data_IF_754462921721
#
_entry.id   IF_754462921721
#
_cell.length_a   1.000
_cell.length_b   1.000
_cell.length_c   1.000
_cell.angle_alpha   90.00
_cell.angle_beta   90.00
_cell.angle_gamma   90.00
#
_symmetry.space_group_name_H-M   'P 1'
#
loop_
_entity.id
_entity.type
_entity.pdbx_description
1 polymer ?
#
# COMPACT_ATOMS: atom_id res chain seq x y z
N UNK A 1 -24.41 24.85 24.61
CA UNK A 1 -24.47 24.31 23.32
C UNK A 1 -23.98 22.70 22.75
N UNK A 2 -22.65 22.71 23.41
CA UNK A 2 -22.33 21.44 23.36
C UNK A 2 -22.74 20.40 24.25
N UNK A 3 -23.10 20.93 25.56
CA UNK A 3 -23.47 19.67 26.68
C UNK A 3 -25.30 19.59 26.20
N UNK A 4 -26.19 20.42 24.81
CA UNK A 4 -27.33 20.28 24.46
C UNK A 4 -27.13 19.44 23.28
N UNK A 5 -25.96 19.47 22.86
CA UNK A 5 -25.65 18.19 21.28
C UNK A 5 -25.47 17.02 22.70
N UNK A 6 -24.22 17.05 23.48
CA UNK A 6 -23.84 15.73 24.29
C UNK A 6 -25.16 15.26 24.96
N UNK A 7 -26.56 15.76 24.88
CA UNK A 7 -27.51 15.44 25.79
C UNK A 7 -28.53 14.44 24.48
N UNK A 8 -28.63 15.01 23.29
CA UNK A 8 -29.57 14.88 22.36
C UNK A 8 -28.45 13.27 21.77
N UNK A 9 -27.36 13.09 21.70
CA UNK A 9 -26.80 12.11 21.43
C UNK A 9 -26.65 10.79 22.50
N UNK A 10 -27.40 10.76 23.78
CA UNK A 10 -27.38 9.96 24.92
C UNK A 10 -28.95 9.60 24.59
N UNK A 11 -29.38 10.59 24.45
CA UNK A 11 -30.88 9.95 24.56
C UNK A 11 -31.13 9.00 22.91
N UNK A 12 -30.99 8.74 22.74
CA UNK A 12 -31.25 7.67 21.42
C UNK A 12 -29.23 7.16 20.68
N UNK A 13 -29.20 6.50 21.66
CA UNK A 13 -27.59 5.70 21.55
C UNK A 13 -27.79 4.69 20.53
N UNK A 14 -28.31 4.25 20.14
CA UNK A 14 -28.48 3.12 18.61
C UNK A 14 -28.41 3.92 17.40
N UNK A 15 -29.06 5.07 16.85
CA UNK A 15 -29.26 5.60 15.79
C UNK A 15 -27.60 6.33 15.77
N UNK A 16 -27.10 7.18 17.21
CA UNK A 16 -26.10 7.64 17.05
C UNK A 16 -25.04 6.56 16.72
N UNK A 17 -25.06 5.26 17.14
CA UNK A 17 -24.17 4.35 17.12
C UNK A 17 -24.01 4.41 15.28
N UNK A 18 -25.23 3.76 14.73
CA UNK A 18 -25.15 3.95 13.31
C UNK A 18 -24.19 4.48 12.59
N UNK A 19 -25.25 5.80 12.82
CA UNK A 19 -24.15 7.48 12.35
C UNK A 19 -22.90 6.86 12.25
N UNK A 20 -21.89 6.99 13.44
CA UNK A 20 -20.90 6.53 13.72
C UNK A 20 -20.13 5.77 12.89
N UNK A 21 -20.95 4.63 12.71
CA UNK A 21 -20.39 3.53 12.16
C UNK A 21 -20.21 3.81 10.63
N UNK A 22 -21.19 4.02 10.37
CA UNK A 22 -20.99 4.68 8.81
C UNK A 22 -20.13 5.59 8.32
N UNK A 23 -20.04 6.69 9.23
CA UNK A 23 -18.58 7.46 9.42
C UNK A 23 -17.59 6.58 9.23
N UNK A 24 -17.32 5.74 10.41
CA UNK A 24 -15.82 5.04 10.82
C UNK A 24 -15.69 4.67 9.14
N UNK A 25 -16.76 3.43 9.32
CA UNK A 25 -16.67 2.60 7.63
C UNK A 25 -15.40 3.64 6.23
N UNK A 26 -16.43 4.79 5.83
CA UNK A 26 -15.64 5.51 5.24
C UNK A 26 -13.92 5.97 5.58
N UNK A 27 -13.60 6.37 6.53
CA UNK A 27 -12.70 6.49 7.50
C UNK A 27 -11.85 5.00 7.04
N UNK A 28 -12.56 3.96 7.51
CA UNK A 28 -11.39 2.47 7.73
C UNK A 28 -11.16 2.04 6.03
N UNK A 29 -12.26 2.47 5.05
CA UNK A 29 -11.75 2.12 3.62
C UNK A 29 -10.82 2.76 3.39
N UNK A 30 -10.36 4.20 3.45
CA UNK A 30 -9.32 5.31 3.37
C UNK A 30 -8.34 4.81 3.57
N UNK A 31 -7.98 4.19 4.99
CA UNK A 31 -7.09 4.52 5.70
C UNK A 31 -6.37 2.99 5.40
N UNK A 32 -7.34 2.02 5.28
CA UNK A 32 -6.38 0.63 5.03
C UNK A 32 -6.17 0.57 3.89
N UNK A 33 -7.05 0.91 2.55
CA UNK A 33 -6.43 1.29 1.63
C UNK A 33 -5.39 2.06 0.68
N UNK A 34 -4.98 3.10 1.26
CA UNK A 34 -4.36 3.76 1.58
C UNK A 34 -2.96 3.19 2.01
N UNK A 35 -2.92 3.46 3.18
CA UNK A 35 -2.01 2.63 4.18
C UNK A 35 -1.14 1.45 3.41
N UNK A 36 -2.00 0.49 3.20
CA UNK A 36 -1.80 -0.65 1.81
C UNK A 36 -1.26 -0.43 1.11
N UNK A 37 -1.22 0.28 -0.05
CA UNK A 37 -0.90 0.44 -0.86
C UNK A 37 0.61 1.03 -1.04
N UNK A 38 0.56 2.54 -0.37
CA UNK A 38 1.59 2.68 0.55
C UNK A 38 2.88 1.64 0.73
N UNK A 39 1.88 0.59 2.02
CA UNK A 39 2.98 0.39 2.70
C UNK A 39 3.94 -0.78 1.41
N UNK A 40 3.18 -1.41 0.75
CA UNK A 40 3.63 -2.09 -0.38
C UNK A 40 4.49 -1.20 -1.34
N UNK A 41 4.34 -0.46 -1.74
CA UNK A 41 5.68 0.75 -2.82
C UNK A 41 6.78 1.06 -1.84
N UNK A 42 6.46 1.60 -0.41
CA UNK A 42 7.72 1.29 -0.11
C UNK A 42 8.47 0.81 0.38
N UNK A 43 7.80 0.00 0.76
CA UNK A 43 8.68 -1.65 1.25
C UNK A 43 9.78 -1.85 -0.55
N UNK A 44 8.62 -2.01 -1.85
CA UNK A 44 8.83 -1.87 -2.80
C UNK A 44 10.23 -0.84 -3.28
N UNK A 45 10.00 0.22 -2.87
CA UNK A 45 11.02 1.32 -2.81
C UNK A 45 12.09 1.47 -2.14
N UNK A 46 12.12 0.46 -1.12
CA UNK A 46 12.99 0.80 -0.17
C UNK A 46 14.23 -0.21 -0.60
N UNK A 47 13.48 -1.81 -1.16
CA UNK A 47 13.88 -2.60 -1.98
C UNK A 47 14.94 -2.43 -3.08
N UNK A 48 14.07 -1.84 -4.07
CA UNK A 48 15.03 -0.93 -5.12
C UNK A 48 16.29 0.04 -4.84
N UNK A 49 15.84 0.80 -3.70
CA UNK A 49 16.61 1.82 -3.66
C UNK A 49 17.87 1.07 -3.08
N UNK A 50 17.99 0.08 -2.28
CA UNK A 50 19.51 -0.92 -2.24
C UNK A 50 19.94 -1.56 -3.37
N UNK A 51 19.46 -1.60 -4.74
CA UNK A 51 20.36 -2.01 -5.85
C UNK A 51 20.94 -1.12 -6.45
N UNK A 52 22.33 -0.47 -6.13
CA UNK A 52 23.39 -0.16 -6.31
C UNK A 52 23.41 -0.09 -7.92
N UNK A 53 22.87 -0.68 -9.01
CA UNK A 53 23.17 -0.85 -10.09
C UNK A 53 22.46 0.35 -10.96
N UNK A 54 22.73 1.22 -12.23
CA UNK A 54 22.59 2.29 -12.81
C UNK A 54 21.85 1.43 -13.59
N UNK A 55 21.53 0.60 -14.48
CA UNK A 55 21.36 -0.10 -15.60
C UNK A 55 20.74 -1.20 -15.69
N UNK A 56 19.44 -1.55 -15.91
CA UNK A 56 18.88 -3.03 -16.33
C UNK A 56 18.76 -2.95 -17.08
N UNK A 57 19.42 -4.38 -18.18
CA UNK A 57 19.64 -4.70 -19.32
C UNK A 57 18.21 -5.69 -19.07
N UNK A 58 17.56 -5.39 -20.14
CA UNK A 58 16.31 -6.49 -20.20
C UNK A 58 15.58 -7.11 -21.86
N UNK A 59 15.18 -8.12 -21.79
CA UNK A 59 14.18 -8.40 -23.36
C UNK A 59 12.86 -7.76 -22.70
N UNK A 60 12.57 -6.88 -24.40
CA UNK A 60 10.71 -6.97 -24.40
C UNK A 60 10.43 -7.83 -23.61
N UNK A 61 9.00 -7.40 -22.65
CA UNK A 61 8.22 -8.53 -21.96
C UNK A 61 9.03 -9.19 -20.34
N UNK A 62 10.44 -9.09 -20.32
CA UNK A 62 10.87 -9.71 -19.42
C UNK A 62 10.61 -9.39 -17.74
N UNK A 63 10.26 -8.18 -17.56
CA UNK A 63 10.61 -7.62 -15.95
C UNK A 63 8.79 -7.07 -16.01
N UNK A 64 7.90 -7.35 -16.51
CA UNK A 64 6.71 -7.21 -16.17
C UNK A 64 6.11 -7.67 -14.64
N UNK A 65 5.10 -6.75 -14.54
CA UNK A 65 4.81 -6.88 -12.64
C UNK A 65 4.59 -8.28 -12.39
N UNK A 66 4.27 -9.48 -13.54
CA UNK A 66 3.67 -10.58 -12.74
C UNK A 66 4.24 -11.35 -13.57
N UNK A 67 5.78 -10.86 -14.34
CA UNK A 67 6.05 -12.32 -15.30
C UNK A 67 7.32 -12.52 -14.73
N UNK A 68 7.57 -13.93 -14.62
CA UNK A 68 8.69 -14.56 -14.07
C UNK A 68 9.46 -15.12 -15.41
N UNK A 69 9.56 -14.08 -16.63
CA UNK A 69 10.42 -14.72 -18.19
C UNK A 69 11.81 -14.73 -18.18
N UNK A 70 12.66 -15.90 -17.84
CA UNK A 70 13.97 -15.83 -18.19
C UNK A 70 14.11 -16.09 -19.27
N UNK A 71 14.07 -14.88 -20.36
CA UNK A 71 14.42 -15.29 -21.79
C UNK A 71 15.69 -13.88 -22.25
N UNK A 72 16.59 -13.55 -21.38
CA UNK A 72 17.96 -13.37 -21.72
C UNK A 72 18.85 -14.12 -21.42
N UNK A 73 19.65 -14.29 -22.26
CA UNK A 73 20.94 -14.80 -22.07
C UNK A 73 21.98 -14.27 -20.94
N UNK A 74 22.49 -15.71 -20.59
CA UNK A 74 23.76 -14.87 -19.52
C UNK A 74 24.55 -14.86 -20.33
N UNK A 75 24.74 -14.75 -21.29
CA UNK A 75 26.31 -14.27 -22.26
C UNK A 75 26.06 -13.30 -22.37
N UNK A 76 25.34 -12.56 -22.06
CA UNK A 76 25.38 -10.76 -22.38
C UNK A 76 26.11 -10.43 -21.75
N UNK A 77 25.63 -10.35 -20.58
CA UNK A 77 26.51 -10.41 -18.85
C UNK A 77 28.45 -10.05 -19.15
N UNK A 78 28.82 -10.87 -19.82
CA UNK A 78 30.43 -10.55 -20.11
C UNK A 78 30.26 -9.75 -21.42
N UNK A 79 29.96 -9.95 -22.43
CA UNK A 79 29.35 -8.88 -23.26
C UNK A 79 28.98 -7.41 -23.20
N UNK A 80 28.58 -7.15 -21.90
CA UNK A 80 28.42 -6.10 -21.06
C UNK A 80 29.48 -5.48 -20.50
N UNK A 81 30.09 -6.17 -20.00
CA UNK A 81 31.14 -6.14 -18.90
C UNK A 81 32.54 -5.52 -20.25
N UNK A 82 32.50 -6.10 -21.06
CA UNK A 82 33.75 -5.41 -22.24
C UNK A 82 33.27 -3.89 -22.61
N UNK A 83 31.93 -3.69 -22.35
CA UNK A 83 31.62 -1.95 -22.74
C UNK A 83 32.72 -0.81 -21.79
N UNK A 84 33.35 -0.43 -22.58
CA UNK A 84 33.70 0.70 -21.13
C UNK A 84 33.04 1.32 -21.13
N UNK A 85 33.06 2.32 -19.64
CA UNK A 85 32.43 2.42 -18.73
C UNK A 85 31.36 1.25 -17.84
N UNK A 86 31.63 0.20 -18.05
CA UNK A 86 30.93 -0.54 -17.15
C UNK A 86 31.61 -1.46 -16.19
N UNK A 87 31.80 -1.48 -14.78
CA UNK A 87 31.86 -2.12 -13.92
C UNK A 87 31.65 -3.11 -13.83
N UNK A 88 30.85 -4.00 -13.58
CA UNK A 88 30.09 -5.05 -13.04
C UNK A 88 29.01 -5.60 -14.14
N UNK A 89 29.03 -6.57 -13.93
CA UNK A 89 27.50 -7.47 -14.36
C UNK A 89 27.51 -8.30 -13.64
N UNK A 90 25.72 -8.37 -13.45
CA UNK A 90 24.72 -9.28 -12.40
C UNK A 90 23.34 -9.79 -13.09
N UNK A 91 24.34 -11.57 -13.81
CA UNK A 91 22.75 -11.61 -14.28
C UNK A 91 21.79 -11.94 -12.96
N UNK A 92 20.33 -11.90 -13.29
CA UNK A 92 19.10 -12.17 -12.06
C UNK A 92 18.17 -12.68 -12.63
N UNK A 93 17.83 -14.36 -12.08
CA UNK A 93 16.45 -14.59 -12.61
C UNK A 93 15.34 -14.20 -11.41
N UNK A 94 14.30 -13.38 -11.86
CA UNK A 94 13.36 -13.39 -10.71
C UNK A 94 12.07 -13.77 -10.93
N UNK A 95 11.82 -14.77 -9.92
CA UNK A 95 10.55 -15.45 -10.05
C UNK A 95 9.42 -14.98 -8.91
N UNK A 96 8.15 -14.78 -9.15
CA UNK A 96 6.97 -14.57 -8.52
C UNK A 96 6.19 -15.83 -8.64
N UNK A 97 5.85 -15.98 -7.15
CA UNK A 97 5.45 -17.09 -6.72
C UNK A 97 3.96 -16.86 -5.92
N UNK A 98 2.79 -17.50 -5.88
CA UNK A 98 2.17 -17.46 -4.61
C UNK A 98 2.98 -17.50 -3.42
N UNK A 99 2.82 -16.73 -2.40
CA UNK A 99 3.51 -17.22 -0.96
C UNK A 99 2.84 -18.59 -0.90
N UNK A 100 3.18 -19.94 -0.21
CA UNK A 100 3.11 -21.07 0.08
C UNK A 100 2.83 -20.91 1.81
N UNK A 101 2.97 -20.35 2.76
CA UNK A 101 2.97 -20.11 4.08
C UNK A 101 2.10 -19.26 3.94
N UNK A 102 1.78 -18.09 3.63
CA UNK A 102 0.65 -17.27 3.90
C UNK A 102 -0.77 -17.72 2.75
N UNK A 103 -1.77 -17.19 3.21
CA UNK A 103 -2.99 -17.74 2.65
C UNK A 103 -2.96 -17.03 1.08
N UNK A 104 -2.52 -16.11 1.48
CA UNK A 104 -2.72 -14.43 0.42
C UNK A 104 -1.31 -13.96 -0.01
N UNK A 105 -1.02 -13.89 -0.91
CA UNK A 105 0.49 -12.93 -1.10
C UNK A 105 1.30 -13.56 -2.38
N UNK A 106 2.17 -12.41 -2.95
CA UNK A 106 3.04 -12.74 -3.75
C UNK A 106 4.58 -12.98 -3.43
N UNK A 107 5.17 -13.79 -3.64
CA UNK A 107 6.68 -13.93 -2.78
C UNK A 107 7.43 -13.76 -4.40
N UNK A 108 8.48 -13.20 -3.71
CA UNK A 108 9.80 -12.88 -4.56
C UNK A 108 10.84 -13.83 -4.52
N UNK A 109 11.85 -14.45 -5.43
CA UNK A 109 12.43 -14.91 -5.31
C UNK A 109 13.66 -14.83 -6.06
N UNK A 110 15.06 -14.41 -5.97
CA UNK A 110 16.15 -14.11 -6.73
C UNK A 110 16.97 -15.23 -7.31
N UNK A 111 17.28 -15.97 -7.87
CA UNK A 111 18.63 -16.34 -8.26
C UNK A 111 19.58 -15.71 -9.17
N UNK A 112 20.17 -15.56 -8.01
CA UNK A 112 21.90 -15.14 -8.41
C UNK A 112 23.01 -15.21 -7.74
N UNK A 113 24.20 -14.99 -8.42
CA UNK A 113 25.30 -15.50 -8.08
C UNK A 113 25.83 -14.60 -6.94
N UNK A 114 26.26 -14.80 -5.95
CA UNK A 114 26.01 -14.20 -4.48
C UNK A 114 27.30 -13.00 -4.19
N UNK A 115 28.23 -13.36 -4.73
CA UNK A 115 29.42 -12.97 -4.85
C UNK A 115 29.27 -11.58 -5.70
N UNK A 116 29.11 -11.36 -6.60
CA UNK A 116 29.01 -9.96 -7.16
C UNK A 116 27.87 -9.20 -6.97
N UNK A 117 26.79 -10.03 -6.75
CA UNK A 117 25.54 -9.48 -6.49
C UNK A 117 25.62 -9.09 -5.03
N UNK A 118 26.53 -9.44 -4.10
CA UNK A 118 26.74 -8.80 -3.10
C UNK A 118 27.75 -7.30 -2.77
N UNK A 119 28.41 -8.24 -3.62
CA UNK A 119 29.39 -6.80 -4.12
C UNK A 119 29.08 -5.59 -4.54
N UNK A 120 27.96 -5.67 -6.04
CA UNK A 120 27.70 -4.44 -6.24
C UNK A 120 26.47 -3.90 -5.41
N UNK A 121 25.72 -4.44 -4.80
CA UNK A 121 24.74 -3.63 -3.86
C UNK A 121 24.90 -3.35 -2.70
N UNK A 122 25.81 -4.21 -2.14
CA UNK A 122 26.70 -3.55 -0.44
C UNK A 122 26.45 -4.34 0.47
N UNK A 123 25.55 -6.17 -0.01
CA UNK A 123 25.03 -6.25 0.81
C UNK A 123 25.85 -7.59 1.39
N UNK A 124 25.49 -7.79 3.45
CA UNK A 124 26.56 -8.38 4.11
C UNK A 124 25.77 -9.66 4.32
N UNK A 125 26.25 -10.31 4.60
CA UNK A 125 25.64 -11.63 5.88
C UNK A 125 25.77 -11.30 6.92
N UNK A 126 24.68 -11.07 7.75
CA UNK A 126 24.57 -10.68 9.33
C UNK A 126 24.84 -11.90 9.98
N UNK A 127 24.32 -13.30 9.53
CA UNK A 127 24.57 -14.37 10.32
C UNK A 127 24.41 -15.31 9.31
N UNK A 128 25.12 -16.26 9.65
CA UNK A 128 25.42 -17.75 8.68
C UNK A 128 26.26 -17.65 7.80
N UNK A 129 26.20 -18.40 6.77
CA UNK A 129 26.80 -18.16 4.93
C UNK A 129 26.08 -17.49 3.98
N UNK A 130 27.26 -17.80 2.79
CA UNK A 130 26.65 -17.43 1.75
C UNK A 130 25.91 -18.76 0.93
N UNK A 131 24.59 -18.84 -0.08
CA UNK A 131 23.81 -19.88 -0.03
C UNK A 131 24.81 -21.13 -1.43
N UNK A 132 24.69 -22.21 -1.23
CA UNK A 132 25.27 -23.03 -2.32
C UNK A 132 23.97 -22.89 -3.46
N UNK A 133 24.34 -24.12 -4.17
CA UNK A 133 22.97 -25.27 -5.07
C UNK A 133 21.92 -25.48 -4.43
N UNK A 134 22.21 -25.92 -3.15
CA UNK A 134 20.85 -26.15 -2.61
C UNK A 134 20.37 -25.30 -1.49
N UNK A 135 20.76 -24.33 -1.19
CA UNK A 135 20.25 -23.05 -0.06
C UNK A 135 20.07 -22.30 -0.26
N UNK A 136 19.28 -21.29 0.70
CA UNK A 136 18.65 -20.02 0.61
C UNK A 136 19.51 -19.45 1.52
N UNK A 137 19.74 -17.91 1.33
CA UNK A 137 19.60 -16.88 2.28
C UNK A 137 18.61 -16.04 1.91
N UNK A 138 18.21 -15.71 3.13
CA UNK A 138 16.50 -15.09 3.49
C UNK A 138 17.19 -13.41 4.02
N UNK A 139 16.51 -12.21 3.95
CA UNK A 139 16.52 -11.23 4.29
C UNK A 139 16.24 -11.15 6.24
N UNK A 140 16.57 -10.34 6.91
CA UNK A 140 16.37 -10.30 8.38
C UNK A 140 14.47 -10.57 8.53
N UNK A 141 14.00 -9.90 7.73
CA UNK A 141 12.81 -9.48 7.97
C UNK A 141 11.58 -10.42 7.60
N UNK A 142 12.00 -11.75 6.68
CA UNK A 142 11.36 -12.85 6.03
C UNK A 142 11.83 -14.08 7.30
N UNK A 143 13.02 -13.78 8.28
CA UNK A 143 13.23 -14.62 9.01
C UNK A 143 12.38 -14.75 10.18
N UNK A 144 12.11 -13.49 10.36
CA UNK A 144 11.19 -12.42 11.28
C UNK A 144 9.84 -13.05 11.08
N UNK A 145 9.35 -12.46 9.98
CA UNK A 145 7.49 -12.49 9.60
C UNK A 145 7.11 -14.26 9.61
N UNK A 146 7.67 -15.13 8.99
CA UNK A 146 7.46 -16.41 9.19
C UNK A 146 7.97 -17.39 10.11
N UNK A 147 8.84 -16.75 10.73
CA UNK A 147 9.63 -17.53 12.17
C UNK A 147 10.43 -18.48 11.84
N UNK A 148 11.43 -18.17 10.90
CA UNK A 148 12.22 -19.35 10.84
C UNK A 148 13.36 -19.44 11.40
N UNK A 149 14.61 -20.07 11.25
CA UNK A 149 15.54 -20.23 11.75
C UNK A 149 16.56 -20.83 11.03
N UNK A 150 18.35 -20.08 11.18
CA UNK A 150 19.22 -20.87 10.47
C UNK A 150 19.34 -22.05 10.58
N UNK A 151 19.21 -22.93 9.50
CA UNK A 151 19.11 -24.59 9.12
C UNK A 151 18.00 -25.23 9.07
N UNK A 152 16.94 -23.96 9.41
CA UNK A 152 15.25 -24.64 8.69
C UNK A 152 15.71 -24.49 7.53
N UNK A 153 14.07 -25.90 6.79
CA UNK A 153 14.10 -25.69 5.07
C UNK A 153 13.08 -25.23 5.02
N UNK A 154 13.01 -24.60 4.01
CA UNK A 154 11.79 -24.05 3.01
C UNK A 154 11.63 -24.81 1.43
N UNK A 155 10.26 -24.82 1.53
CA UNK A 155 9.96 -25.67 0.48
C UNK A 155 10.12 -24.89 -0.85
N UNK A 156 10.44 -24.73 -1.58
CA UNK A 156 10.60 -24.34 -3.20
C UNK A 156 10.67 -24.77 -4.64
N UNK A 157 9.64 -24.98 -5.41
CA UNK A 157 9.61 -25.47 -6.35
C UNK A 157 9.75 -27.31 -6.23
N UNK A 158 8.65 -27.14 -5.04
CA UNK A 158 8.39 -28.76 -5.17
C UNK A 158 9.88 -29.32 -4.39
N UNK A 159 11.27 -28.87 -3.58
CA UNK A 159 11.82 -29.21 -3.50
C UNK A 159 12.44 -28.64 -1.93
N UNK A 160 13.25 -29.37 -0.85
CA UNK A 160 13.25 -28.20 0.16
C UNK A 160 14.87 -28.13 -0.21
N UNK A 161 14.93 -26.65 0.62
CA UNK A 161 16.18 -25.41 0.02
C UNK A 161 16.41 -25.40 1.65
N UNK A 162 17.86 -25.52 2.07
CA UNK A 162 18.30 -24.78 3.74
C UNK A 162 18.44 -23.98 3.79
N UNK A 163 18.02 -23.10 4.27
CA UNK A 163 18.26 -21.77 5.19
C UNK A 163 19.53 -21.55 5.81
N UNK A 164 20.35 -20.85 5.16
CA UNK A 164 22.76 -21.08 5.70
C UNK A 164 22.65 -19.27 6.17
N UNK A 165 21.78 -18.63 6.01
CA UNK A 165 22.43 -17.04 6.09
C UNK A 165 21.15 -16.26 5.92
N UNK A 166 21.51 -15.07 6.89
CA UNK A 166 20.50 -14.03 6.94
C UNK A 166 21.54 -12.89 6.03
N UNK A 167 20.59 -11.99 5.53
CA UNK A 167 21.56 -10.95 4.85
C UNK A 167 20.71 -9.30 5.10
N UNK A 168 21.76 -8.28 4.98
CA UNK A 168 21.48 -7.30 5.24
C UNK A 168 22.43 -5.96 4.08
N UNK A 169 21.42 -4.95 3.65
CA UNK A 169 20.49 -4.48 3.90
C UNK A 169 19.69 -5.35 2.84
N UNK A 170 18.20 -5.03 2.83
CA UNK A 170 17.57 -5.84 2.66
C UNK A 170 17.05 -5.26 0.63
N UNK A 171 17.84 -6.22 -0.36
CA UNK A 171 18.06 -5.69 -1.41
C UNK A 171 17.68 -6.84 -2.69
N UNK A 172 16.52 -6.09 -3.93
CA UNK A 172 15.75 -6.95 -4.55
C UNK A 172 14.61 -7.78 -3.77
N UNK A 173 14.36 -9.42 -4.08
CA UNK A 173 14.01 -9.73 -3.40
C UNK A 173 14.37 -10.56 -2.09
N UNK A 174 13.43 -10.89 -1.21
CA UNK A 174 13.56 -11.12 0.67
C UNK A 174 14.33 -12.52 0.64
N UNK A 175 14.13 -13.31 -0.29
CA UNK A 175 14.53 -15.45 -0.79
C UNK A 175 15.84 -15.04 -2.04
N UNK A 176 17.18 -15.76 -1.92
CA UNK A 176 17.75 -15.63 -2.65
C UNK A 176 18.80 -17.41 -2.66
N UNK A 177 18.41 -17.41 -3.60
CA UNK A 177 19.52 -18.66 -4.26
C UNK A 177 20.25 -18.62 -5.28
N UNK A 178 21.38 -19.83 -5.49
CA UNK A 178 22.06 -19.53 -6.51
C UNK A 178 21.63 -19.63 -8.11
N UNK A 179 21.93 -18.73 -8.82
CA UNK A 179 21.72 -18.26 -10.38
C UNK A 179 21.43 -20.19 -10.58
N UNK A 180 22.56 -20.72 -10.53
CA UNK A 180 22.29 -22.04 -10.96
C UNK A 180 20.99 -23.35 -10.45
N UNK A 181 20.79 -22.63 -9.44
CA UNK A 181 19.79 -23.96 -8.82
C UNK A 181 18.79 -22.87 -9.23
N UNK A 182 18.48 -21.93 -9.74
CA UNK A 182 17.23 -21.07 -10.09
C UNK A 182 16.92 -21.55 -11.86
N UNK A 183 17.94 -21.28 -12.78
CA UNK A 183 17.90 -22.25 -14.05
C UNK A 183 17.47 -23.62 -13.57
N UNK A 184 18.24 -24.35 -13.01
CA UNK A 184 17.98 -26.02 -13.31
C UNK A 184 16.22 -26.02 -12.78
N UNK A 185 15.54 -25.14 -11.54
CA UNK A 185 14.23 -25.42 -11.08
C UNK A 185 13.01 -25.04 -11.91
N UNK A 186 14.08 -23.68 -12.86
CA UNK A 186 12.95 -23.13 -14.20
C UNK A 186 13.23 -23.96 -15.40
N UNK A 187 13.98 -24.91 -15.37
CA UNK A 187 14.16 -25.51 -16.79
C UNK A 187 14.76 -24.49 -18.08
N UNK A 188 15.86 -23.24 -17.53
CA UNK A 188 16.03 -22.44 -18.11
C UNK A 188 17.82 -22.22 -18.14
N UNK A 189 18.62 -23.08 -18.37
CA UNK A 189 19.53 -23.15 -18.82
C UNK A 189 20.14 -21.80 -19.30
N UNK A 190 21.45 -21.39 -18.67
CA UNK A 190 22.58 -19.68 -19.65
C UNK A 190 20.92 -18.93 -19.86
N UNK A 191 20.07 -18.57 -18.84
CA UNK A 191 18.98 -17.62 -19.07
C UNK A 191 18.88 -16.94 -17.59
N UNK A 192 18.60 -15.75 -17.76
CA UNK A 192 18.05 -14.45 -17.11
C UNK A 192 16.61 -14.40 -17.41
N UNK A 193 16.31 -13.41 -16.13
CA UNK A 193 15.33 -12.21 -16.50
C UNK A 193 15.86 -10.89 -17.04
N UNK A 194 16.80 -10.56 -16.13
CA UNK A 194 17.68 -9.25 -16.27
C UNK A 194 18.95 -9.50 -15.73
N UNK A 195 20.09 -8.17 -15.99
CA UNK A 195 21.02 -8.38 -15.92
C UNK A 195 20.95 -7.27 -15.73
N UNK A 196 21.92 -6.68 -14.27
CA UNK A 196 21.87 -5.45 -13.62
C UNK A 196 23.62 -4.92 -14.13
N UNK A 197 23.89 -4.04 -14.53
CA UNK A 197 24.66 -3.35 -14.89
C UNK A 197 25.16 -2.32 -13.96
N UNK A 198 26.61 -2.15 -13.18
CA UNK A 198 26.92 -1.52 -12.45
C UNK A 198 28.13 -0.68 -13.30
N UNK A 199 27.56 0.83 -13.38
CA UNK A 199 28.85 1.70 -14.31
C UNK A 199 30.27 1.72 -12.74
N UNK A 200 31.37 2.53 -13.74
CA UNK A 200 32.68 2.87 -13.11
C UNK A 200 31.93 4.28 -13.00
N UNK A 201 32.76 4.64 -11.73
CA UNK A 201 32.81 6.15 -10.74
C UNK A 201 32.69 7.01 -11.90
N UNK A 202 31.92 7.73 -12.01
CA UNK A 202 31.98 9.44 -12.83
C UNK A 202 31.55 8.98 -14.55
N UNK A 203 31.22 7.84 -14.71
CA UNK A 203 30.58 7.40 -16.34
C UNK A 203 29.60 7.71 -16.62
N UNK A 204 29.06 8.14 -17.53
CA UNK A 204 28.06 9.08 -18.31
C UNK A 204 26.91 7.96 -18.79
N UNK A 205 26.02 8.17 -18.10
CA UNK A 205 24.81 6.44 -17.72
C UNK A 205 24.40 6.67 -19.42
N UNK A 206 23.96 8.13 -20.14
CA UNK A 206 23.50 8.22 -21.05
C UNK A 206 23.76 7.47 -22.08
N UNK A 207 25.43 7.81 -22.61
CA UNK A 207 26.61 7.11 -23.35
C UNK A 207 26.81 5.81 -23.30
N UNK A 208 26.71 4.86 -22.12
CA UNK A 208 26.82 4.09 -22.01
C UNK A 208 25.09 3.03 -22.44
N UNK A 209 24.29 3.59 -22.27
CA UNK A 209 23.36 3.34 -22.63
C UNK A 209 23.01 3.54 -23.99
N UNK A 210 23.60 4.20 -24.94
CA UNK A 210 24.08 4.42 -26.07
C UNK A 210 24.83 3.56 -26.94
N UNK A 211 26.03 2.85 -26.19
CA UNK A 211 27.24 1.85 -26.44
C UNK A 211 26.23 1.20 -26.59
N UNK A 212 25.58 0.40 -25.39
CA UNK A 212 24.68 -0.80 -25.64
C UNK A 212 23.67 -1.04 -26.23
N UNK A 213 22.92 -0.08 -26.25
CA UNK A 213 21.91 0.38 -27.57
C UNK A 213 22.43 -0.56 -29.05
N UNK A 214 24.29 0.00 -29.42
CA UNK A 214 24.92 -0.45 -30.25
C UNK A 214 25.17 -1.84 -30.86
N UNK A 215 25.49 -2.27 -29.06
CA UNK A 215 26.00 -3.56 -29.59
C UNK A 215 25.03 -4.54 -29.53
N UNK A 216 24.11 -4.07 -28.77
CA UNK A 216 22.81 -5.04 -28.55
C UNK A 216 21.56 -4.52 -28.63
N UNK A 217 21.44 -4.84 -30.09
CA UNK A 217 20.10 -4.17 -30.76
C UNK A 217 18.80 -4.71 -30.31
N UNK A 218 17.58 -4.22 -30.23
CA UNK A 218 16.48 -4.92 -29.81
C UNK A 218 16.31 -5.51 -28.77
N UNK A 219 16.93 -4.92 -27.21
CA UNK A 219 16.53 -5.08 -26.20
C UNK A 219 16.56 -4.06 -25.52
N UNK A 220 16.11 -3.99 -23.93
CA UNK A 220 15.15 -2.48 -23.08
C UNK A 220 16.16 -2.26 -22.07
N UNK A 221 16.57 -1.15 -22.06
CA UNK A 221 17.63 -0.47 -20.77
C UNK A 221 16.34 0.35 -20.16
N UNK A 222 16.44 -0.25 -19.16
CA UNK A 222 15.68 0.66 -18.26
C UNK A 222 16.53 0.57 -16.91
N UNK A 223 16.59 2.49 -16.46
CA UNK A 223 17.69 3.07 -15.22
C UNK A 223 17.30 2.45 -14.02
N UNK A 224 17.69 1.94 -13.37
CA UNK A 224 17.26 1.45 -11.54
C UNK A 224 16.78 2.57 -10.71
N UNK A 225 17.27 4.02 -11.21
CA UNK A 225 15.95 5.11 -10.31
C UNK A 225 14.89 5.79 -10.69
N UNK A 226 14.70 5.04 -12.07
CA UNK A 226 13.20 5.12 -12.77
C UNK A 226 12.67 3.93 -11.65
N UNK A 227 12.83 2.94 -11.41
CA UNK A 227 12.30 1.76 -10.54
C UNK A 227 12.08 2.10 -9.20
N UNK A 228 12.71 3.23 -9.05
CA UNK A 228 12.47 3.78 -7.38
C UNK A 228 11.34 5.00 -7.26
N UNK A 229 11.04 5.33 -8.28
CA UNK A 229 9.34 5.96 -8.42
C UNK A 229 8.70 5.41 -7.89
N UNK A 230 7.82 6.59 -6.78
CA UNK A 230 6.62 6.13 -6.50
C UNK A 230 5.79 5.17 -7.23
N UNK A 231 5.45 3.80 -6.74
CA UNK A 231 3.77 3.17 -7.57
C UNK A 231 2.67 3.52 -7.72
N UNK A 232 2.55 5.09 -7.28
CA UNK A 232 1.63 5.74 -7.42
C UNK A 232 1.76 6.19 -8.44
N UNK A 233 2.90 6.97 -8.99
CA UNK A 233 3.29 7.74 -10.16
C UNK A 233 3.49 6.61 -11.34
N UNK A 234 4.13 5.14 -10.84
CA UNK A 234 4.10 4.72 -12.17
C UNK A 234 2.94 3.84 -12.29
N UNK A 235 1.67 3.76 -11.78
CA UNK A 235 0.67 2.62 -12.19
C UNK A 235 -0.20 4.33 -12.06
N UNK A 236 -0.66 4.89 -12.88
CA UNK A 236 -1.66 5.78 -13.29
C UNK A 236 -2.97 5.44 -12.89
N UNK A 237 -2.87 3.99 -12.91
CA UNK A 237 -4.66 3.73 -12.99
C UNK A 237 -4.38 3.06 -11.18
N UNK A 238 -3.54 2.86 -10.36
CA UNK A 238 -3.32 2.73 -9.09
C UNK A 238 -3.63 4.02 -8.12
N UNK A 239 -3.07 5.31 -8.38
CA UNK A 239 -3.23 6.72 -8.10
C UNK A 239 -4.86 7.25 -8.77
N UNK A 240 -5.26 6.80 -9.87
CA UNK A 240 -6.75 6.55 -9.85
C UNK A 240 -7.66 5.86 -9.04
N UNK A 241 -7.42 5.00 -9.24
CA UNK A 241 -8.12 4.26 -8.46
C UNK A 241 -8.27 4.26 -6.76
N UNK A 242 -6.97 4.85 -6.34
CA UNK A 242 -6.73 5.41 -4.69
C UNK A 242 -7.93 6.39 -4.67
N UNK A 243 -8.04 7.29 -5.34
CA UNK A 243 -9.13 8.66 -5.76
C UNK A 243 -10.23 7.92 -5.55
N UNK A 244 -10.84 7.43 -6.28
CA UNK A 244 -11.75 7.03 -6.83
C UNK A 244 -12.47 6.36 -5.30
N UNK A 245 -11.71 5.11 -4.59
CA UNK A 245 -12.17 4.55 -3.42
C UNK A 245 -12.43 5.94 -2.10
N UNK A 246 -11.29 6.40 -2.19
CA UNK A 246 -11.63 7.81 -1.05
C UNK A 246 -12.80 8.83 -1.44
N UNK A 247 -13.27 8.76 -2.97
CA UNK A 247 -14.57 9.98 -3.22
C UNK A 247 -15.68 8.63 -2.60
N UNK A 248 -15.43 7.26 -2.91
CA UNK A 248 -16.45 6.66 -2.61
C UNK A 248 -17.01 6.35 -0.81
N UNK A 249 -15.47 6.68 -0.14
CA UNK A 249 -15.48 6.80 1.16
C UNK A 249 -16.54 8.03 1.93
N UNK A 250 -16.24 8.95 1.11
CA UNK A 250 -16.86 10.30 1.40
C UNK A 250 -17.86 10.26 1.33
N UNK A 251 -18.66 9.62 0.14
CA UNK A 251 -20.09 9.58 -0.50
C UNK A 251 -20.68 8.71 0.42
N UNK A 252 -20.17 7.90 0.90
CA UNK A 252 -20.60 6.46 2.00
C UNK A 252 -20.71 7.79 3.17
N UNK A 253 -19.73 7.89 3.75
CA UNK A 253 -20.03 8.48 5.31
C UNK A 253 -21.17 9.89 5.16
N UNK A 254 -21.51 10.49 3.79
CA UNK A 254 -22.14 11.62 3.55
C UNK A 254 -23.99 10.99 3.53
N UNK A 255 -24.40 10.17 2.92
CA UNK A 255 -25.36 9.18 2.98
C UNK A 255 -25.79 9.14 4.53
N UNK A 256 -24.55 8.12 4.61
CA UNK A 256 -25.42 7.62 6.21
C UNK A 256 -25.79 9.10 7.20
N UNK A 257 -24.85 9.95 7.16
CA UNK A 257 -25.22 11.14 8.19
C UNK A 257 -26.62 11.44 7.06
N UNK A 258 -26.62 11.61 6.05
CA UNK A 258 -28.16 12.57 5.53
C UNK A 258 -29.00 11.95 6.00
N UNK A 259 -29.21 10.51 5.75
CA UNK A 259 -29.92 9.29 6.31
C UNK A 259 -30.69 9.50 7.71
N UNK A 260 -29.36 9.40 8.66
CA UNK A 260 -29.61 9.74 10.18
C UNK A 260 -30.27 10.86 10.19
N UNK A 261 -29.49 11.86 9.67
CA UNK A 261 -30.13 13.45 9.92
C UNK A 261 -31.56 13.65 9.88
N UNK A 262 -31.93 12.98 8.53
CA UNK A 262 -33.32 13.76 8.14
C UNK A 262 -34.33 12.74 9.04
N UNK A 263 -34.13 11.05 9.39
CA UNK A 263 -34.86 10.70 10.08
C UNK A 263 -35.01 11.31 11.16
N UNK A 264 -33.55 11.63 11.86
CA UNK A 264 -33.96 12.52 13.25
C UNK A 264 -34.76 13.20 13.76
N UNK A 265 -34.96 14.18 12.30
CA UNK A 265 -35.26 15.62 12.18
C UNK A 265 -36.90 15.22 12.37
N UNK A 266 -36.86 14.35 11.11
CA UNK A 266 -38.66 13.58 11.52
C UNK A 266 -39.25 13.69 12.53
N UNK A 267 -38.48 12.47 13.63
CA UNK A 267 -38.67 12.17 15.05
C UNK A 267 -39.04 13.46 15.08
N UNK A 268 -38.00 14.27 15.22
CA UNK A 268 -37.85 15.35 16.70
C UNK A 268 -38.31 16.37 16.02
N UNK A 269 -39.31 16.64 15.09
CA UNK A 269 -40.08 17.54 14.41
C UNK A 269 -41.44 18.56 15.37
N UNK A 270 -41.60 17.89 16.28
CA UNK A 270 -42.20 18.13 17.37
C UNK A 270 -41.12 19.47 18.74
N UNK A 271 -40.53 18.92 19.07
CA UNK A 271 -39.45 19.07 19.54
C UNK A 271 -38.96 21.07 18.54
N UNK A 272 -38.38 20.64 17.85
CA UNK A 272 -38.37 21.91 17.18
C UNK A 272 -39.33 23.22 16.82
N UNK A 273 -40.79 22.24 16.61
CA UNK A 273 -41.68 23.07 16.15
C UNK A 273 -41.94 23.97 17.74
N UNK A 274 -41.52 23.41 18.97
CA UNK A 274 -41.46 23.91 20.06
C UNK A 274 -40.45 25.18 20.50
N UNK A 275 -39.44 24.32 20.08
CA UNK A 275 -38.07 25.24 19.67
C UNK A 275 -38.71 26.84 19.47
N UNK A 276 -38.92 26.60 18.06
CA UNK A 276 -39.24 27.59 17.15
C UNK A 276 -40.55 28.62 17.85
N UNK A 277 -41.34 28.72 18.01
CA UNK A 277 -42.54 28.80 19.20
C UNK A 277 -42.07 29.67 20.55
N UNK A 278 -41.11 29.25 20.69
CA UNK A 278 -40.51 29.98 21.90
C UNK A 278 -39.19 31.15 20.90
N UNK A 279 -39.24 31.44 20.33
CA UNK A 279 -38.27 32.06 19.47
C UNK A 279 -37.03 31.84 18.57
N UNK A 280 -36.88 30.72 18.70
CA UNK A 280 -35.86 29.95 18.11
C UNK A 280 -35.29 30.17 16.52
N UNK A 281 -34.19 31.02 16.23
CA UNK A 281 -34.06 31.17 15.14
C UNK A 281 -33.34 30.15 13.95
N UNK A 282 -33.75 30.44 12.44
CA UNK A 282 -33.61 29.30 11.64
C UNK A 282 -31.45 29.18 11.89
N UNK A 283 -30.82 30.32 11.81
CA UNK A 283 -29.28 29.79 12.14
C UNK A 283 -29.40 29.16 13.67
N UNK A 284 -29.86 29.34 14.59
CA UNK A 284 -29.43 28.96 16.06
C UNK A 284 -30.00 26.87 15.34
N UNK A 285 -31.09 26.40 15.03
CA UNK A 285 -31.45 25.21 15.00
C UNK A 285 -30.47 24.59 13.69
N UNK A 286 -29.83 25.35 12.78
CA UNK A 286 -29.22 25.13 12.17
C UNK A 286 -27.11 24.81 12.50
N UNK A 287 -26.95 25.62 13.69
CA UNK A 287 -26.06 24.98 14.41
C UNK A 287 -25.97 24.11 15.29
N UNK A 288 -27.43 23.89 15.89
CA UNK A 288 -27.41 22.75 16.97
C UNK A 288 -26.99 21.50 16.21
N UNK A 289 -28.03 21.09 14.86
CA UNK A 289 -27.78 20.08 13.75
C UNK A 289 -26.12 19.82 13.56
N UNK A 290 -25.87 20.43 13.13
CA UNK A 290 -24.51 20.44 12.42
C UNK A 290 -23.41 20.79 13.45
N UNK A 291 -24.29 21.11 14.77
CA UNK A 291 -23.08 20.31 15.69
C UNK A 291 -23.27 18.91 16.45
N UNK A 292 -24.06 18.58 16.03
CA UNK A 292 -24.95 17.36 16.60
C UNK A 292 -23.99 16.08 15.13
N UNK A 293 -24.16 16.68 13.66
CA UNK A 293 -23.20 16.12 12.45
C UNK A 293 -22.03 16.04 12.76
N UNK A 294 -21.15 17.34 13.40
CA UNK A 294 -19.81 17.46 13.89
C UNK A 294 -19.00 16.27 14.54
N UNK A 295 -20.62 16.14 15.68
CA UNK A 295 -20.16 15.29 16.92
C UNK A 295 -19.87 13.74 15.99
N UNK A 296 -20.44 13.67 15.71
CA UNK A 296 -20.73 12.27 14.43
C UNK A 296 -19.56 11.73 13.87
N UNK A 297 -19.02 13.47 12.84
CA UNK A 297 -18.12 12.86 12.84
C UNK A 297 -17.18 12.59 13.22
N UNK A 298 -16.56 13.38 14.23
CA UNK A 298 -15.33 12.91 15.28
C UNK A 298 -15.70 11.90 15.64
N UNK A 299 -16.74 11.24 16.29
CA UNK A 299 -16.82 9.66 16.60
C UNK A 299 -16.66 8.65 16.00
N UNK A 300 -16.55 8.68 14.20
CA UNK A 300 -16.60 8.16 13.29
C UNK A 300 -15.17 8.17 12.83
N UNK A 301 -14.74 9.19 13.13
CA UNK A 301 -13.33 9.14 13.10
C UNK A 301 -12.21 8.62 14.00
N UNK A 302 -12.49 9.06 15.14
CA UNK A 302 -12.02 8.01 16.39
C UNK A 302 -12.31 6.73 16.18
N UNK A 303 -13.37 5.64 16.07
CA UNK A 303 -13.60 4.54 16.14
C UNK A 303 -13.25 4.29 14.44
N UNK A 304 -13.46 4.86 13.43
CA UNK A 304 -12.65 4.49 12.15
C UNK A 304 -11.12 4.30 12.57
N UNK A 305 -10.46 4.97 13.15
CA UNK A 305 -9.10 5.02 12.81
C UNK A 305 -8.71 3.83 14.15
N UNK A 306 -9.46 3.50 15.31
CA UNK A 306 -8.90 2.58 15.95
C UNK A 306 -9.34 0.54 15.63
N UNK A 307 -10.44 0.92 14.93
CA UNK A 307 -10.94 -0.37 13.74
C UNK A 307 -9.68 -0.55 13.12
N UNK A 308 -9.11 0.82 11.72
CA UNK A 308 -8.32 0.99 11.06
C UNK A 308 -6.57 -0.01 11.41
N UNK A 309 -6.69 0.55 12.47
CA UNK A 309 -5.12 0.19 13.27
C UNK A 309 -5.27 -1.30 13.71
N UNK A 310 -6.61 -1.86 14.52
CA UNK A 310 -6.48 -2.95 14.73
C UNK A 310 -6.56 -4.30 13.32
N UNK A 311 -7.54 -4.04 12.70
CA UNK A 311 -7.52 -3.97 10.95
C UNK A 311 -6.07 -4.56 10.74
N UNK A 312 -5.29 -3.37 10.66
CA UNK A 312 -3.88 -3.67 10.03
C UNK A 312 -3.26 -4.44 10.54
N UNK A 313 -3.19 -4.23 11.80
CA UNK A 313 -2.30 -5.11 12.96
C UNK A 313 -2.61 -6.32 12.67
N UNK A 314 -4.07 -7.04 12.33
CA UNK A 314 -4.54 -8.45 12.37
C UNK A 314 -3.92 -8.78 10.81
N UNK A 315 -4.00 -7.87 10.01
CA UNK A 315 -4.10 -8.21 8.51
C UNK A 315 -2.25 -8.31 8.18
N UNK A 316 -1.89 -7.66 8.70
CA UNK A 316 -0.22 -7.68 8.62
C UNK A 316 0.30 -8.90 9.71
N UNK A 317 0.02 -9.22 10.52
CA UNK A 317 0.02 -10.76 11.34
C UNK A 317 0.25 -11.55 10.32
N UNK A 318 -1.37 -11.62 9.84
CA UNK A 318 -2.21 -13.00 9.46
C UNK A 318 -1.18 -12.83 7.16
N UNK A 319 -1.30 -11.90 7.13
CA UNK A 319 -0.79 -12.41 5.54
C UNK A 319 0.16 -11.50 5.03
N UNK A 320 1.04 -11.37 5.95
CA UNK A 320 2.48 -10.39 5.52
C UNK A 320 2.60 -9.29 4.75
N UNK A 321 1.17 -8.51 4.49
CA UNK A 321 1.05 -7.13 4.08
C UNK A 321 1.52 -5.52 4.63
N UNK A 322 2.30 -5.12 4.16
CA UNK A 322 2.65 -4.14 5.12
C UNK A 322 1.77 -2.63 4.58
N UNK A 323 1.49 -1.59 6.10
CA UNK A 323 0.66 -1.06 5.68
C UNK A 323 1.92 0.34 6.78
N UNK A 324 1.75 1.42 5.54
CA UNK A 324 2.12 2.60 6.05
C UNK A 324 1.17 3.45 6.28
N UNK A 325 1.03 3.93 7.69
CA UNK A 325 -0.23 5.64 7.89
C UNK A 325 0.64 6.73 7.70
N UNK A 326 0.40 7.48 6.51
CA UNK A 326 0.87 8.60 6.09
C UNK A 326 0.17 9.57 6.58
N UNK A 327 0.74 10.47 7.41
CA UNK A 327 0.25 11.49 8.11
C UNK A 327 -0.88 12.63 7.04
N UNK A 328 -0.14 12.32 5.53
CA UNK A 328 -1.11 13.27 4.73
C UNK A 328 -2.80 12.43 4.54
N UNK A 329 -2.75 11.03 4.36
CA UNK A 329 -3.66 10.45 4.33
C UNK A 329 -4.55 10.22 5.26
N UNK A 330 -4.13 10.77 6.96
CA UNK A 330 -4.79 10.67 8.03
C UNK A 330 -5.64 11.58 8.04
N UNK A 331 -5.05 13.14 7.80
CA UNK A 331 -5.03 14.63 7.35
C UNK A 331 -6.44 14.46 6.38
N UNK A 332 -6.42 13.77 5.11
CA UNK A 332 -7.12 13.91 4.18
C UNK A 332 -8.53 13.00 4.48
N UNK A 333 -8.02 11.52 5.52
CA UNK A 333 -9.80 11.02 5.95
C UNK A 333 -10.47 12.11 6.98
N UNK A 334 -9.71 12.80 7.51
CA UNK A 334 -10.50 13.15 8.87
C UNK A 334 -11.05 14.46 8.04
N UNK A 335 -10.63 15.15 7.39
CA UNK A 335 -11.03 16.06 6.28
C UNK A 335 -12.38 16.15 5.66
N UNK A 336 -12.36 14.90 5.21
CA UNK A 336 -13.49 14.09 4.72
C UNK A 336 -14.39 13.50 5.48
N UNK A 337 -14.40 12.92 6.64
CA UNK A 337 -14.84 12.53 7.59
C UNK A 337 -15.91 13.64 8.10
N UNK A 338 -15.32 14.57 8.20
CA UNK A 338 -15.61 15.46 8.90
C UNK A 338 -16.75 16.70 7.95
N UNK A 339 -16.32 16.84 6.64
CA UNK A 339 -16.81 17.63 5.75
C UNK A 339 -17.97 16.65 5.17
N UNK A 340 -18.16 15.36 5.22
CA UNK A 340 -18.98 14.33 4.65
C UNK A 340 -20.11 14.47 5.76
N UNK A 341 -19.90 14.74 6.75
CA UNK A 341 -20.76 14.58 8.12
C UNK A 341 -21.86 15.75 8.20
N UNK A 342 -20.56 17.36 8.06
CA UNK A 342 -21.41 18.27 7.57
C UNK A 342 -22.30 18.41 6.34
N UNK A 343 -21.63 17.99 5.46
CA UNK A 343 -22.67 18.42 3.98
C UNK A 343 -23.86 17.40 3.76
N UNK A 344 -24.01 16.16 4.99
CA UNK A 344 -24.84 15.24 5.14
C UNK A 344 -25.68 15.88 5.65
N UNK A 345 -25.35 16.57 6.72
CA UNK A 345 -26.70 17.34 7.58
C UNK A 345 -27.01 18.78 7.44
N UNK A 346 -26.36 19.60 6.16
CA UNK A 346 -26.77 20.52 5.49
C UNK A 346 -28.17 20.49 5.16
N UNK A 347 -28.89 19.27 4.64
CA UNK A 347 -29.63 19.42 3.76
C UNK A 347 -31.17 19.07 4.73
N UNK A 348 -30.84 18.17 5.78
CA UNK A 348 -31.62 17.68 6.89
C UNK A 348 -31.76 19.50 7.85
N UNK A 349 -30.83 19.76 8.25
CA UNK A 349 -30.85 20.88 8.70
C UNK A 349 -31.78 22.19 8.17
N UNK A 350 -31.37 22.22 7.05
CA UNK A 350 -32.27 23.20 6.17
C UNK A 350 -33.55 23.10 6.23
N UNK A 351 -34.04 21.79 6.06
CA UNK A 351 -34.99 21.47 6.40
C UNK A 351 -35.89 21.59 7.59
N UNK A 352 -35.14 21.41 8.59
CA UNK A 352 -35.44 21.39 9.93
C UNK A 352 -35.87 23.22 10.59
N UNK A 353 -35.15 23.86 9.69
CA UNK A 353 -35.12 25.63 10.11
C UNK A 353 -36.57 25.97 9.84
N UNK A 354 -37.05 25.14 8.15
CA UNK A 354 -38.11 25.79 8.00
C UNK A 354 -39.72 25.19 7.91
N UNK A 355 -39.62 24.21 9.53
CA UNK A 355 -40.77 23.86 9.81
C UNK A 355 -41.62 25.10 10.27
N UNK A 356 -42.89 24.93 9.95
CA UNK A 356 -44.00 25.51 10.80
C UNK A 356 -43.95 25.46 12.01
N UNK A 357 -44.14 25.87 12.63
CA UNK A 357 -44.69 25.93 14.11
C UNK A 357 -45.92 25.39 14.31
N UNK A 358 -46.99 26.12 13.83
CA UNK A 358 -48.60 26.10 13.76
C UNK A 358 -49.23 25.25 13.52
N UNK A 359 -48.11 24.32 11.84
CA UNK A 359 -48.39 23.44 11.70
C UNK A 359 -48.15 22.10 12.30
N UNK A 360 -47.17 22.18 12.59
CA UNK A 360 -46.66 21.23 13.36
C UNK A 360 -47.07 20.76 14.96
N UNK A 361 -47.59 21.96 15.41
CA UNK A 361 -48.56 21.82 16.54
C UNK A 361 -50.07 21.45 16.74
N UNK A 362 -50.37 21.59 15.57
CA UNK A 362 -51.65 21.17 14.99
C UNK A 362 -52.36 20.08 14.23
N UNK A 363 -50.97 19.83 14.17
CA UNK A 363 -51.36 18.45 13.00
C UNK A 363 -51.32 16.88 13.52
N UNK A 364 -50.87 17.04 15.26
CA UNK A 364 -50.41 16.05 16.11
C UNK A 364 -50.89 15.90 17.04
#
# INVERSE_FOLDING_TARGET
MLELVLANLKTRPFRTLISVIGVALGVVLVILFTGLARGVSDDMAKRAFNLEAEIIFTRPGAMELQSSNANVNTAYAERLLEIEGVKLTVPVIRYITPNTKARWGLEQIDGVDWSPFAEMNNIQIVQGRAAADDEVVLDERKMRDDNYKLNDTIELFGRNYKIVGVFAPPSGARIKMSLAAMQNALESPGKSTYILVKLKDGADIDEVTARINELLPGNKINLTRDLIIDAEERIPSLKTFLRVLVGLGAFVSTIFVLLSMYTTITERRKEIGILKSLGASKSFIIKVIEGEALMIGVFGVLLGFAVSFIAAFLIQKQFDLQFEFSKGWIITAIIIAIGGSLFGALYPAWRASDIDPVLVLMNE
#
